data_IF_337484988553
#
_entry.id   IF_337484988553
#
_cell.length_a   1.000
_cell.length_b   1.000
_cell.length_c   1.000
_cell.angle_alpha   90.00
_cell.angle_beta   90.00
_cell.angle_gamma   90.00
#
_symmetry.space_group_name_H-M   'P 1'
#
loop_
_entity.id
_entity.type
_entity.pdbx_description
1 polymer ?
#
# COMPACT_ATOMS: atom_id res chain seq x y z
N UNK A 1 5.68 19.51 4.80
CA UNK A 1 4.41 18.07 4.82
C UNK A 1 4.87 17.15 5.76
N UNK A 2 6.44 16.96 5.99
CA UNK A 2 6.55 15.81 7.08
C UNK A 2 6.58 16.26 8.39
N UNK A 3 6.56 17.64 8.60
CA UNK A 3 6.62 18.31 10.00
C UNK A 3 5.41 18.76 10.17
N UNK A 4 3.85 18.54 9.31
CA UNK A 4 2.46 18.27 9.61
C UNK A 4 2.65 17.37 10.43
N UNK A 5 2.79 15.74 9.17
CA UNK A 5 2.58 14.63 9.41
C UNK A 5 3.08 14.30 10.62
N UNK A 6 4.02 15.37 11.07
CA UNK A 6 4.77 14.69 12.94
C UNK A 6 3.81 14.56 13.95
N UNK A 7 2.68 15.68 13.65
CA UNK A 7 1.85 16.00 14.69
C UNK A 7 0.69 14.94 15.39
N UNK A 8 1.14 14.08 14.08
CA UNK A 8 0.63 12.73 13.88
C UNK A 8 1.18 11.43 14.17
N UNK A 9 2.15 11.61 14.80
CA UNK A 9 2.74 10.28 15.28
C UNK A 9 2.35 9.38 16.49
N UNK A 10 2.43 7.85 15.59
CA UNK A 10 2.20 7.00 16.60
C UNK A 10 3.34 6.23 16.90
N UNK A 11 3.26 4.79 18.20
CA UNK A 11 3.96 4.05 18.25
C UNK A 11 4.25 3.03 16.98
N UNK A 12 5.25 2.29 17.28
CA UNK A 12 4.95 1.21 16.28
C UNK A 12 4.48 0.08 16.79
N UNK A 13 3.60 -0.55 15.80
CA UNK A 13 2.81 -1.44 16.47
C UNK A 13 3.76 -2.86 16.85
N UNK A 14 2.85 -3.09 18.41
CA UNK A 14 3.27 -4.57 18.51
C UNK A 14 3.84 -5.60 18.29
N UNK A 15 3.12 -6.17 16.93
CA UNK A 15 3.40 -7.09 15.84
C UNK A 15 5.20 -6.61 15.22
N UNK A 16 5.27 -5.48 14.78
CA UNK A 16 6.50 -5.09 14.05
C UNK A 16 6.98 -4.56 14.88
N UNK A 17 7.24 -4.28 16.25
CA UNK A 17 8.11 -3.93 17.02
C UNK A 17 8.84 -5.23 17.51
N UNK A 18 8.37 -6.34 17.86
CA UNK A 18 8.37 -7.51 18.04
C UNK A 18 8.99 -8.93 17.24
N UNK A 19 9.01 -8.53 15.74
CA UNK A 19 8.93 -9.10 14.82
C UNK A 19 9.85 -10.25 14.71
N UNK A 20 9.68 -11.36 14.31
CA UNK A 20 11.20 -12.31 14.10
C UNK A 20 10.27 -12.94 12.98
N UNK A 21 11.93 -13.12 12.01
CA UNK A 21 11.59 -13.89 10.56
C UNK A 21 10.73 -15.27 11.20
N UNK A 22 10.14 -15.86 10.44
CA UNK A 22 9.20 -17.04 10.79
C UNK A 22 7.94 -16.97 11.29
N UNK A 23 7.72 -15.80 12.58
CA UNK A 23 6.41 -15.40 13.60
C UNK A 23 5.77 -15.67 12.41
N UNK A 24 4.78 -16.28 12.79
CA UNK A 24 3.02 -16.44 12.25
C UNK A 24 2.36 -14.87 12.98
N UNK A 25 2.29 -14.45 11.76
CA UNK A 25 0.84 -12.94 11.77
C UNK A 25 0.16 -13.11 10.40
N UNK A 26 -1.04 -12.73 11.38
CA UNK A 26 -2.58 -12.57 10.30
C UNK A 26 -2.41 -11.02 9.50
N UNK A 27 -2.64 -11.85 8.47
CA UNK A 27 -2.89 -10.08 7.15
C UNK A 27 -3.84 -9.48 8.24
N UNK A 28 -4.81 -9.72 9.10
CA UNK A 28 -5.44 -8.72 9.76
C UNK A 28 -4.33 -7.60 10.74
N UNK A 29 -3.78 -8.47 11.14
CA UNK A 29 -2.65 -7.72 12.08
C UNK A 29 -1.82 -6.52 11.00
N UNK A 30 -1.22 -6.54 10.37
CA UNK A 30 -0.86 -6.00 9.07
C UNK A 30 -2.27 -4.60 8.78
N UNK A 31 -3.10 -4.63 8.70
CA UNK A 31 -4.56 -4.25 8.02
C UNK A 31 -4.91 -3.51 9.75
N UNK A 32 -4.27 -3.99 10.64
CA UNK A 32 -4.98 -3.53 12.23
C UNK A 32 -4.78 -2.09 12.64
N UNK A 33 -3.61 -1.45 12.07
CA UNK A 33 -3.25 0.02 12.46
C UNK A 33 -3.18 1.61 11.51
N UNK A 34 -2.57 1.88 11.55
CA UNK A 34 -2.91 3.08 10.12
C UNK A 34 -2.49 2.67 9.19
N UNK A 35 -2.73 2.57 7.94
CA UNK A 35 -2.12 1.96 6.46
C UNK A 35 -2.13 3.09 5.78
N UNK A 36 -0.85 2.95 4.72
CA UNK A 36 -0.35 3.90 4.04
C UNK A 36 -0.88 2.92 2.68
N UNK A 37 -1.87 3.78 1.98
CA UNK A 37 -2.31 2.84 0.45
C UNK A 37 -1.35 3.71 -0.70
N UNK A 38 -0.75 3.11 -1.76
CA UNK A 38 -0.21 3.64 -3.15
C UNK A 38 -0.71 2.48 -4.25
N UNK A 39 -1.84 3.00 -4.46
CA UNK A 39 -1.84 2.41 -6.53
C UNK A 39 -1.21 2.98 -7.02
N UNK A 40 -0.99 1.49 -8.25
CA UNK A 40 -0.10 2.44 -8.67
C UNK A 40 1.75 2.66 -8.76
N UNK A 41 1.82 2.32 -8.02
CA UNK A 41 3.17 2.72 -6.79
C UNK A 41 4.66 2.81 -7.63
N UNK A 42 4.69 1.58 -8.59
CA UNK A 42 5.77 1.11 -9.21
C UNK A 42 6.96 1.18 -8.08
N UNK A 43 8.20 1.83 -8.18
CA UNK A 43 9.54 1.69 -7.60
C UNK A 43 9.94 2.93 -6.53
N UNK A 44 8.80 4.27 -6.73
CA UNK A 44 9.62 5.36 -6.02
C UNK A 44 9.98 5.33 -4.86
N UNK A 45 9.27 4.49 -3.70
CA UNK A 45 9.45 4.30 -2.52
C UNK A 45 8.64 6.07 -1.87
N UNK A 46 8.08 6.99 -2.54
CA UNK A 46 8.07 8.03 -1.64
C UNK A 46 6.54 8.37 -0.17
N UNK A 47 5.73 7.38 -0.42
CA UNK A 47 4.82 7.25 0.43
C UNK A 47 5.65 6.77 1.98
N UNK A 48 6.33 5.84 1.95
CA UNK A 48 7.30 5.65 2.89
C UNK A 48 8.21 6.44 3.63
N UNK A 49 8.93 7.01 2.20
CA UNK A 49 9.37 7.93 2.82
C UNK A 49 9.22 9.35 3.33
N UNK A 50 8.08 9.67 2.97
CA UNK A 50 7.12 11.09 4.11
C UNK A 50 6.83 10.50 5.36
N UNK A 51 5.81 9.35 4.90
CA UNK A 51 4.93 8.67 6.08
C UNK A 51 5.59 8.15 7.64
N UNK A 52 6.82 7.14 6.67
CA UNK A 52 7.86 6.65 8.16
C UNK A 52 8.72 7.80 9.23
N UNK A 53 9.08 8.26 8.15
CA UNK A 53 9.87 9.61 8.96
C UNK A 53 9.33 10.34 9.22
N UNK A 54 7.56 10.53 9.40
CA UNK A 54 6.64 11.26 10.37
C UNK A 54 6.11 10.05 11.49
N UNK A 55 6.64 9.48 11.25
CA UNK A 55 6.13 8.06 12.73
C UNK A 55 4.85 7.78 12.21
N UNK A 56 4.03 8.49 11.30
CA UNK A 56 2.44 8.33 11.37
C UNK A 56 1.76 7.04 10.62
N UNK A 57 2.77 6.22 10.03
CA UNK A 57 2.40 5.30 9.77
C UNK A 57 3.37 4.10 9.25
N UNK A 58 3.01 2.87 9.71
CA UNK A 58 4.26 1.72 9.63
C UNK A 58 3.73 0.60 9.19
N UNK A 59 2.75 0.52 8.44
CA UNK A 59 2.25 -0.26 7.49
C UNK A 59 1.57 0.35 5.94
N UNK A 60 2.31 -0.02 4.89
CA UNK A 60 1.92 -0.09 3.78
C UNK A 60 1.54 -0.79 2.70
N UNK A 61 0.83 -0.68 1.94
CA UNK A 61 0.26 -1.38 0.51
C UNK A 61 0.58 -0.78 -0.47
N UNK A 62 1.24 -1.24 -1.41
CA UNK A 62 1.81 -0.74 -2.91
C UNK A 62 1.61 -1.93 -3.30
N UNK A 63 0.46 -1.36 -4.48
CA UNK A 63 -0.70 -2.01 -5.27
C UNK A 63 -0.49 -1.77 -7.36
N UNK A 64 0.18 -3.02 -7.26
CA UNK A 64 0.68 -2.40 -8.64
C UNK A 64 0.93 -3.72 -9.64
N UNK A 65 -0.01 -3.92 -10.73
CA UNK A 65 0.29 -5.25 -11.85
C UNK A 65 0.88 -4.58 -12.29
N UNK A 66 1.41 -4.09 -12.46
CA UNK A 66 2.90 -3.92 -13.81
C UNK A 66 4.18 -4.55 -13.38
N UNK A 67 4.56 -4.81 -12.21
CA UNK A 67 5.77 -5.10 -11.26
C UNK A 67 5.66 -6.61 -10.96
N UNK A 68 7.04 -6.81 -11.32
CA UNK A 68 6.94 -8.25 -11.02
C UNK A 68 7.40 -8.96 -9.47
N UNK A 69 7.51 -9.56 -9.30
CA UNK A 69 7.77 -10.07 -7.49
C UNK A 69 9.22 -10.33 -7.74
N UNK A 70 9.23 -10.68 -9.08
CA UNK A 70 11.21 -11.58 -8.78
C UNK A 70 11.78 -9.72 -9.13
N UNK A 71 11.22 -8.78 -9.59
CA UNK A 71 12.21 -7.44 -9.64
C UNK A 71 12.24 -7.16 -8.18
N UNK A 72 10.69 -6.84 -7.43
CA UNK A 72 10.72 -6.39 -6.05
C UNK A 72 11.59 -6.80 -4.77
N UNK A 73 11.90 -8.30 -5.27
CA UNK A 73 12.07 -9.12 -4.24
C UNK A 73 13.86 -8.99 -4.77
N UNK A 74 13.91 -8.90 -5.66
CA UNK A 74 15.62 -8.61 -5.68
C UNK A 74 16.07 -7.23 -5.08
N UNK A 75 14.93 -6.15 -5.26
CA UNK A 75 15.39 -4.80 -4.64
C UNK A 75 15.82 -4.68 -3.10
N UNK A 76 14.55 -5.77 -2.52
CA UNK A 76 14.30 -5.83 -1.05
C UNK A 76 16.00 -6.64 -0.45
N UNK A 77 16.36 -7.63 -1.79
CA UNK A 77 17.25 -8.09 -1.36
C UNK A 77 18.78 -7.55 -1.26
N UNK A 78 18.92 -6.50 -2.34
CA UNK A 78 20.01 -5.72 -2.59
C UNK A 78 19.92 -4.46 -2.04
N UNK A 79 19.12 -3.83 -0.79
CA UNK A 79 18.61 -3.41 0.25
C UNK A 79 18.43 -1.52 -0.25
N UNK A 80 17.77 -2.20 -1.21
CA UNK A 80 17.45 -0.32 -2.22
C UNK A 80 16.57 0.64 -1.29
N UNK A 81 15.79 0.01 0.02
CA UNK A 81 15.29 0.98 1.13
C UNK A 81 16.46 2.03 1.56
N UNK A 82 17.06 2.91 1.32
CA UNK A 82 18.06 3.39 2.33
C UNK A 82 18.24 3.60 3.43
N UNK A 83 19.10 3.47 4.03
CA UNK A 83 19.11 3.05 5.47
C UNK A 83 18.20 2.27 6.44
N UNK A 84 17.79 1.28 5.49
CA UNK A 84 17.07 0.33 6.17
C UNK A 84 17.23 -0.78 5.37
N UNK A 85 17.17 -2.21 6.44
CA UNK A 85 17.48 -3.65 5.69
C UNK A 85 16.31 -4.62 6.00
N UNK A 86 16.25 -5.61 5.14
CA UNK A 86 14.89 -6.24 5.35
C UNK A 86 14.94 -7.60 6.67
N UNK A 87 14.62 -7.58 7.33
CA UNK A 87 14.57 -8.66 8.43
C UNK A 87 13.52 -9.62 8.27
N UNK A 88 12.61 -9.78 7.31
CA UNK A 88 12.08 -11.32 6.94
C UNK A 88 10.82 -10.57 6.07
N UNK A 89 10.60 -12.09 5.56
CA UNK A 89 9.50 -11.76 4.49
C UNK A 89 8.15 -13.00 4.79
N UNK A 90 6.80 -12.26 4.92
CA UNK A 90 5.73 -12.82 5.19
C UNK A 90 5.16 -13.13 3.56
N UNK A 91 4.57 -14.05 3.11
CA UNK A 91 3.96 -14.45 1.60
C UNK A 91 2.41 -14.68 2.25
N UNK A 92 1.77 -14.49 1.28
CA UNK A 92 0.23 -13.77 1.50
C UNK A 92 -0.74 -14.93 0.19
N UNK A 93 -1.39 -15.68 0.97
CA UNK A 93 -2.13 -16.70 0.04
C UNK A 93 -3.53 -15.57 0.28
N UNK A 94 -4.55 -15.12 -0.97
CA UNK A 94 -5.76 -15.15 -1.55
C UNK A 94 -6.29 -15.40 -0.41
N UNK A 95 -6.94 -16.78 0.21
CA UNK A 95 -7.27 -16.63 1.92
C UNK A 95 -7.10 -15.82 2.51
N UNK A 96 -5.46 -15.19 2.86
CA UNK A 96 -4.97 -14.44 3.74
C UNK A 96 -5.69 -12.79 3.88
N UNK A 97 -5.91 -12.63 2.74
CA UNK A 97 -6.29 -11.26 2.16
C UNK A 97 -7.77 -10.67 2.30
N UNK A 98 -7.97 -12.03 1.29
CA UNK A 98 -9.66 -12.07 0.94
C UNK A 98 -10.36 -13.85 2.00
N UNK A 99 -10.15 -13.58 2.98
CA UNK A 99 -11.66 -14.89 3.60
C UNK A 99 -12.81 -15.04 3.17
N UNK A 100 -12.97 -13.77 2.61
CA UNK A 100 -14.92 -14.02 1.91
C UNK A 100 -14.52 -13.68 0.84
N UNK A 101 -13.61 -14.01 -0.28
CA UNK A 101 -13.63 -13.78 -1.40
C UNK A 101 -13.62 -12.41 -1.82
N UNK A 102 -13.91 -12.31 -3.39
CA UNK A 102 -13.91 -11.04 -3.60
C UNK A 102 -15.63 -10.25 -4.09
N UNK A 103 -15.74 -9.50 -3.60
CA UNK A 103 -17.03 -8.24 -3.77
C UNK A 103 -17.10 -8.12 -5.05
N UNK A 104 -18.50 -7.87 -6.04
CA UNK A 104 -18.51 -7.43 -6.87
C UNK A 104 -18.67 -5.49 -6.67
N UNK A 105 -18.11 -5.18 -6.99
CA UNK A 105 -18.26 -3.39 -7.31
C UNK A 105 -19.35 -2.96 -8.00
N UNK A 106 -20.29 -2.33 -6.72
CA UNK A 106 -21.26 -1.64 -7.43
C UNK A 106 -21.44 -0.04 -7.28
N UNK A 107 -21.21 0.70 -8.11
CA UNK A 107 -21.08 1.77 -8.19
C UNK A 107 -21.86 2.57 -9.64
N UNK A 108 -22.31 3.67 -9.94
CA UNK A 108 -23.70 4.10 -11.03
C UNK A 108 -22.09 4.79 -11.56
N UNK A 109 -20.69 4.14 -12.38
CA UNK A 109 -19.74 4.67 -13.31
C UNK A 109 -19.29 3.82 -14.64
N UNK A 110 -19.27 4.26 -15.57
CA UNK A 110 -18.52 2.92 -16.41
C UNK A 110 -17.00 3.45 -16.42
N UNK A 111 -16.42 2.65 -16.08
CA UNK A 111 -15.04 2.32 -16.15
C UNK A 111 -14.52 3.11 -17.88
N UNK A 112 -13.55 3.86 -18.14
CA UNK A 112 -12.82 4.01 -19.40
C UNK A 112 -12.19 3.33 -20.03
N UNK A 113 -11.97 1.85 -19.58
CA UNK A 113 -11.29 1.25 -20.10
C UNK A 113 -11.46 -0.90 -19.44
N UNK A 114 -11.27 -1.77 -20.02
CA UNK A 114 -11.58 -2.94 -19.02
C UNK A 114 -10.36 -2.90 -17.90
N UNK A 115 -10.91 -3.46 -16.67
CA UNK A 115 -9.80 -3.46 -15.47
C UNK A 115 -8.53 -4.66 -15.95
N UNK A 116 -9.13 -5.69 -17.27
CA UNK A 116 -7.91 -6.61 -17.57
C UNK A 116 -6.89 -5.71 -18.94
N UNK A 117 -7.14 -5.04 -19.28
CA UNK A 117 -6.79 -3.97 -20.23
C UNK A 117 -5.08 -4.11 -20.54
N UNK A 118 -4.64 -3.55 -19.27
CA UNK A 118 -2.95 -3.52 -18.97
C UNK A 118 -2.64 -4.68 -18.22
N UNK A 119 -3.24 -5.61 -17.85
CA UNK A 119 -2.68 -6.79 -16.88
C UNK A 119 -1.51 -7.71 -17.66
N UNK A 120 -1.05 -8.51 -17.44
CA UNK A 120 0.28 -9.01 -18.70
C UNK A 120 -0.29 -10.27 -17.50
N UNK A 121 -1.50 -11.15 -18.61
CA UNK A 121 -1.84 -12.72 -18.23
C UNK A 121 -0.73 -13.80 -18.22
N UNK A 122 0.25 -13.48 -18.41
CA UNK A 122 1.59 -14.36 -18.35
C UNK A 122 2.37 -14.16 -16.74
N UNK A 123 2.06 -13.03 -16.05
CA UNK A 123 2.54 -12.99 -14.45
C UNK A 123 1.66 -13.57 -13.64
N UNK A 124 2.22 -14.60 -12.81
CA UNK A 124 1.67 -15.10 -11.56
C UNK A 124 1.52 -13.88 -10.71
N UNK A 125 -0.19 -14.00 -10.42
CA UNK A 125 -0.46 -12.99 -8.77
C UNK A 125 0.16 -13.19 -7.77
N UNK A 126 0.62 -12.55 -6.74
CA UNK A 126 1.85 -12.39 -6.03
C UNK A 126 1.05 -11.17 -4.76
N UNK A 127 1.07 -11.62 -3.46
CA UNK A 127 1.28 -10.66 -2.36
C UNK A 127 2.38 -11.13 -1.32
N UNK A 128 3.10 -10.26 -0.52
CA UNK A 128 4.06 -10.83 0.50
C UNK A 128 3.85 -9.34 0.99
N UNK A 129 4.84 -9.20 2.35
CA UNK A 129 5.09 -8.56 2.96
C UNK A 129 6.32 -8.29 3.15
N UNK A 130 7.04 -7.69 3.15
CA UNK A 130 8.28 -7.39 3.19
C UNK A 130 8.28 -6.63 4.88
N UNK A 131 9.43 -6.73 5.74
CA UNK A 131 9.48 -6.52 6.97
C UNK A 131 10.47 -5.70 7.30
N UNK A 132 11.03 -4.17 7.54
CA UNK A 132 12.42 -3.83 7.28
C UNK A 132 12.81 -3.48 8.47
N UNK A 133 14.00 -3.03 9.04
CA UNK A 133 14.30 -2.22 10.05
C UNK A 133 15.51 -1.51 9.80
N UNK A 134 15.07 -0.19 10.25
CA UNK A 134 16.59 1.11 10.60
C UNK A 134 17.54 0.76 10.79
N UNK A 135 18.53 0.75 9.56
CA UNK A 135 19.89 0.41 10.35
C UNK A 135 20.57 0.76 11.06
N UNK A 136 21.75 0.46 12.15
CA UNK A 136 21.57 0.76 13.77
C UNK A 136 22.57 2.11 13.57
N UNK A 137 23.42 2.09 12.47
CA UNK A 137 23.85 3.93 12.01
C UNK A 137 23.40 4.93 12.01
N UNK A 138 21.72 4.75 11.61
CA UNK A 138 21.25 6.12 11.44
C UNK A 138 20.39 6.30 12.73
N UNK A 139 19.80 7.23 12.97
CA UNK A 139 19.12 8.03 13.49
C UNK A 139 18.19 8.02 13.87
N UNK A 140 16.74 8.30 14.51
CA UNK A 140 15.12 8.63 14.41
C UNK A 140 15.07 9.87 12.77
N UNK A 141 15.89 10.44 12.71
CA UNK A 141 15.42 11.28 11.71
C UNK A 141 15.65 10.30 9.98
N UNK A 142 15.99 9.09 9.95
CA UNK A 142 15.99 8.41 9.21
C UNK A 142 14.21 7.49 8.81
N UNK A 143 12.99 7.39 10.07
CA UNK A 143 12.41 7.41 10.49
C UNK A 143 12.41 5.84 11.11
N UNK A 144 11.25 5.73 11.84
CA UNK A 144 10.66 4.72 12.48
C UNK A 144 11.94 2.99 12.30
N UNK A 145 11.91 2.76 13.31
CA UNK A 145 13.39 1.74 14.07
C UNK A 145 12.24 0.33 12.96
N UNK A 146 11.41 0.31 13.12
CA UNK A 146 10.47 -1.35 11.87
C UNK A 146 9.37 -0.39 11.46
N UNK A 147 9.00 -0.77 9.79
CA UNK A 147 8.12 -0.89 9.48
C UNK A 147 7.85 -2.03 8.61
N UNK A 148 6.52 -2.15 7.54
CA UNK A 148 6.28 -3.33 6.44
C UNK A 148 5.94 -2.30 5.64
N UNK A 149 6.39 -3.19 4.49
CA UNK A 149 5.43 -3.01 3.03
C UNK A 149 4.80 -4.33 2.57
N UNK A 150 3.73 -3.91 2.39
CA UNK A 150 2.68 -5.52 1.50
C UNK A 150 3.04 -4.76 0.17
N UNK A 151 3.71 -5.50 -0.56
CA UNK A 151 3.46 -5.49 -2.06
C UNK A 151 2.46 -6.47 -2.75
N UNK A 152 1.60 -5.93 -3.33
CA UNK A 152 0.00 -6.99 -4.01
C UNK A 152 0.39 -6.33 -5.67
N UNK A 153 0.55 -7.74 -6.30
CA UNK A 153 -0.22 -7.38 -7.37
C UNK A 153 -1.29 -7.85 -8.07
N UNK A 154 -1.93 -6.41 -7.68
CA UNK A 154 -3.33 -6.48 -8.33
C UNK A 154 -3.84 -5.11 -8.34
N UNK A 155 -4.89 -4.77 -9.32
CA UNK A 155 -5.77 -3.57 -9.53
C UNK A 155 -5.92 -2.49 -8.22
N UNK A 156 -5.35 -1.05 -8.44
CA UNK A 156 -5.84 -0.45 -6.95
C UNK A 156 -6.91 0.07 -6.72
N UNK A 157 -7.59 -0.34 -8.32
CA UNK A 157 -9.01 0.87 -8.12
C UNK A 157 -9.93 -0.53 -6.76
N UNK A 158 -9.96 -1.70 -7.66
CA UNK A 158 -10.58 -3.26 -7.07
C UNK A 158 -9.95 -3.41 -5.37
N UNK A 159 -9.14 -3.39 -5.28
CA UNK A 159 -7.76 -3.68 -3.93
C UNK A 159 -8.51 -2.80 -3.02
N UNK A 160 -8.58 -1.48 -3.19
CA UNK A 160 -9.44 -0.23 -2.65
C UNK A 160 -10.41 -0.78 -2.12
N UNK A 161 -11.95 -1.24 -3.13
CA UNK A 161 -13.00 -1.56 -2.64
C UNK A 161 -12.93 -2.89 -1.68
N UNK A 162 -12.04 -4.03 -2.27
CA UNK A 162 -12.29 -4.85 -1.23
C UNK A 162 -11.36 -4.43 0.14
N UNK A 163 -10.44 -4.15 0.08
CA UNK A 163 -10.03 -3.81 1.29
C UNK A 163 -10.52 -3.04 2.06
N UNK A 164 -10.85 -1.61 1.84
CA UNK A 164 -11.20 -0.96 2.22
C UNK A 164 -12.77 -0.46 2.93
N UNK A 165 -13.37 -0.50 1.66
CA UNK A 165 -14.93 -0.93 1.88
C UNK A 165 -15.65 -2.06 1.97
N UNK A 166 -14.73 -3.52 1.93
CA UNK A 166 -15.38 -4.93 2.02
C UNK A 166 -15.12 -5.31 3.29
N UNK A 167 -13.27 -5.69 2.76
CA UNK A 167 -13.02 -6.65 4.08
C UNK A 167 -12.93 -6.19 5.57
N UNK A 168 -11.94 -4.20 5.75
CA UNK A 168 -11.37 -4.13 7.23
C UNK A 168 -12.61 -3.04 7.38
N UNK A 169 -13.54 -2.05 6.21
CA UNK A 169 -14.51 -0.90 6.42
C UNK A 169 -13.98 0.29 7.23
N UNK A 170 -12.51 0.61 6.82
CA UNK A 170 -12.37 1.63 7.07
C UNK A 170 -11.36 2.54 6.20
N UNK A 171 -10.48 3.32 6.18
CA UNK A 171 -10.26 4.49 5.12
C UNK A 171 -8.62 3.93 5.33
N UNK A 172 -7.98 4.10 4.23
CA UNK A 172 -6.53 4.62 4.70
C UNK A 172 -6.19 5.62 4.83
N UNK A 173 -5.08 5.62 6.12
CA UNK A 173 -4.96 6.61 7.32
C UNK A 173 -4.20 7.56 6.29
N UNK A 174 -2.97 7.26 5.03
CA UNK A 174 -2.76 8.01 3.91
C UNK A 174 -2.74 7.32 3.14
N UNK A 175 -2.79 8.24 1.77
CA UNK A 175 -3.19 7.60 0.59
C UNK A 175 -2.10 8.48 -0.56
N UNK A 176 -1.60 7.76 -1.06
CA UNK A 176 -0.98 8.90 -2.45
C UNK A 176 -1.42 8.52 -3.93
N UNK A 177 -1.94 9.62 -4.41
CA UNK A 177 -3.06 9.36 -5.77
C UNK A 177 -1.68 9.84 -6.78
N UNK A 178 -0.79 9.01 -7.42
CA UNK A 178 -0.53 9.76 -8.82
C UNK A 178 -1.22 9.33 -10.22
N UNK A 179 -2.23 9.97 -10.57
CA UNK A 179 -3.63 10.16 -11.39
C UNK A 179 -2.90 11.20 -11.95
N UNK A 180 -1.59 10.60 -12.72
CA UNK A 180 -0.76 10.38 -14.40
C UNK A 180 -1.50 9.66 -14.91
N UNK A 181 -2.37 9.67 -16.58
CA UNK A 181 -2.39 9.08 -17.76
C UNK A 181 -1.25 8.10 -18.58
N UNK A 182 -0.60 8.28 -17.47
CA UNK A 182 0.87 7.63 -18.04
C UNK A 182 1.04 6.00 -17.39
N UNK A 183 0.18 5.81 -16.29
CA UNK A 183 0.59 4.97 -15.68
C UNK A 183 -0.01 3.16 -15.30
N UNK A 184 -1.04 3.06 -16.80
CA UNK A 184 -0.95 2.11 -17.77
C UNK A 184 -2.02 1.89 -16.45
N UNK A 185 -3.22 2.74 -15.99
CA UNK A 185 -4.56 2.44 -15.04
C UNK A 185 -5.55 2.41 -16.11
N UNK A 186 -6.53 1.60 -15.84
CA UNK A 186 -7.41 1.36 -16.88
C UNK A 186 -8.76 2.43 -16.80
N UNK A 187 -8.49 3.26 -15.78
CA UNK A 187 -9.29 4.53 -15.12
C UNK A 187 -8.84 5.48 -14.25
N UNK A 188 -8.83 6.80 -13.58
CA UNK A 188 -8.26 7.29 -13.03
C UNK A 188 -8.47 7.43 -11.62
N UNK A 189 -7.67 7.70 -11.08
CA UNK A 189 -7.69 7.16 -9.33
C UNK A 189 -8.68 8.35 -8.57
N UNK A 190 -8.25 10.21 -9.18
CA UNK A 190 -8.64 11.07 -8.59
C UNK A 190 -9.87 11.34 -9.15
N UNK A 191 -9.98 12.62 -9.24
CA UNK A 191 -11.56 13.86 -9.23
C UNK A 191 -11.86 13.13 -10.44
N UNK A 192 -13.42 12.97 -10.21
CA UNK A 192 -14.26 12.06 -11.47
C UNK A 192 -13.92 10.79 -12.38
N UNK A 193 -12.77 10.17 -11.58
CA UNK A 193 -12.18 9.09 -11.77
C UNK A 193 -13.19 8.01 -11.25
N UNK A 194 -12.65 6.36 -11.95
CA UNK A 194 -13.99 5.22 -10.87
C UNK A 194 -13.38 5.09 -9.41
N UNK A 195 -12.31 5.61 -8.87
CA UNK A 195 -12.03 5.36 -7.65
C UNK A 195 -12.67 6.43 -6.82
N UNK A 196 -12.79 7.87 -7.37
CA UNK A 196 -13.59 8.79 -6.38
C UNK A 196 -14.92 8.64 -6.34
N UNK A 197 -15.80 8.22 -7.41
CA UNK A 197 -17.12 7.35 -7.55
C UNK A 197 -16.74 6.44 -6.16
N UNK A 198 -16.18 4.94 -6.23
CA UNK A 198 -15.76 4.33 -5.25
C UNK A 198 -16.27 4.94 -4.12
N UNK A 199 -15.22 5.95 -3.58
CA UNK A 199 -15.16 6.98 -2.63
C UNK A 199 -16.54 7.25 -1.85
N UNK A 200 -17.27 8.16 -2.79
CA UNK A 200 -18.31 8.60 -2.98
C UNK A 200 -19.19 8.17 -2.32
N UNK A 201 -19.88 7.02 -3.08
CA UNK A 201 -20.48 5.94 -2.32
C UNK A 201 -20.24 5.05 -1.64
N UNK A 202 -19.32 4.91 -1.16
CA UNK A 202 -19.23 3.99 0.12
C UNK A 202 -19.11 4.86 1.50
N UNK A 203 -18.97 6.24 1.04
CA UNK A 203 -19.20 7.08 2.37
C UNK A 203 -17.66 6.72 2.87
N UNK A 204 -16.80 6.16 2.52
CA UNK A 204 -15.55 5.71 2.85
C UNK A 204 -14.40 7.75 3.37
N UNK A 205 -14.10 7.98 4.10
CA UNK A 205 -13.73 9.08 4.96
C UNK A 205 -12.38 9.87 3.80
N UNK A 206 -12.49 10.88 3.18
CA UNK A 206 -12.04 11.53 2.40
C UNK A 206 -10.30 11.79 2.56
N UNK A 207 -9.45 11.40 2.10
CA UNK A 207 -8.18 11.64 1.97
C UNK A 207 -7.29 12.75 1.72
N UNK A 208 -6.58 13.58 1.91
CA UNK A 208 -5.91 14.87 1.84
C UNK A 208 -5.29 15.02 -0.07
N UNK A 209 -6.37 15.62 -0.36
CA UNK A 209 -6.30 15.81 -2.10
C UNK A 209 -5.77 17.19 -2.23
N UNK A 210 -4.48 16.43 -2.68
CA UNK A 210 -3.43 17.97 -3.29
C UNK A 210 -3.61 17.52 -4.73
N UNK A 211 -4.01 18.43 -5.85
CA UNK A 211 -4.72 18.91 -6.96
C UNK A 211 -3.37 19.31 -7.78
N UNK A 212 -2.23 19.51 -6.83
CA UNK A 212 -1.22 20.25 -7.90
C UNK A 212 -0.29 19.11 -8.58
N UNK A 213 -0.03 19.50 -9.71
CA UNK A 213 1.61 18.94 -10.76
C UNK A 213 2.59 18.97 -9.96
N UNK A 214 3.18 18.20 -9.32
CA UNK A 214 4.40 18.27 -9.01
C UNK A 214 5.17 18.08 -10.08
#
# INVERSE_FOLDING_TARGET
MIDYLKQYNENIPYWLKNYKEGMDVAFDTVMGGRVGYYPGSGFDGNLVAVANKAHCVHSFLYVDYLVKKEELENMMDKGSFHGNHSIGRIEWSELDIMPNGSFPITVNYTPRMSPMHFVDKTIEPYCFTEVLERNADKDDEWGAERFSITFLFADGIATYFQMFVKQFVKAPWLFLLQDHGFGCNYDRFGKDGYLDAIIRESNSVLIIRNYGRL
#
